data_IF_101115297978
#
_entry.id   IF_101115297978
#
_cell.length_a   1.000
_cell.length_b   1.000
_cell.length_c   1.000
_cell.angle_alpha   90.00
_cell.angle_beta   90.00
_cell.angle_gamma   90.00
#
_symmetry.space_group_name_H-M   'P 1'
#
loop_
_entity.id
_entity.type
_entity.pdbx_description
1 polymer ?
#
# COMPACT_ATOMS: atom_id res chain seq x y z
N UNK A 1 13.93 -6.63 -6.85
CA UNK A 1 13.67 -6.65 -5.58
C UNK A 1 12.42 -7.13 -4.66
N UNK A 2 12.50 -7.85 -3.77
CA UNK A 2 10.88 -8.03 -2.76
C UNK A 2 11.09 -7.19 -2.15
N UNK A 3 9.72 -8.10 -1.22
CA UNK A 3 9.39 -7.35 0.10
C UNK A 3 9.44 -8.67 0.82
N UNK A 4 10.23 -8.28 2.09
CA UNK A 4 10.21 -9.01 3.16
C UNK A 4 8.96 -9.15 3.82
N UNK A 5 8.22 -10.22 4.38
CA UNK A 5 6.86 -10.27 5.03
C UNK A 5 7.26 -10.74 6.26
N UNK A 6 6.92 -10.41 7.68
CA UNK A 6 6.74 -11.28 8.94
C UNK A 6 5.24 -10.84 9.34
N UNK A 7 4.67 -11.81 9.70
CA UNK A 7 3.13 -12.12 10.46
C UNK A 7 3.15 -12.64 11.21
N UNK A 8 2.12 -12.56 12.08
CA UNK A 8 1.45 -13.71 13.69
C UNK A 8 0.78 -14.34 12.94
N UNK A 9 0.16 -14.21 11.73
CA UNK A 9 -1.13 -15.31 11.48
C UNK A 9 -1.32 -15.40 9.82
N UNK A 10 -0.82 -16.18 9.10
CA UNK A 10 -1.37 -16.30 7.84
C UNK A 10 -2.97 -15.56 7.04
N UNK A 11 -3.32 -15.60 8.11
CA UNK A 11 -5.29 -15.02 7.84
C UNK A 11 -5.27 -13.86 7.27
N UNK A 12 -4.12 -13.26 8.29
CA UNK A 12 -3.92 -12.01 8.19
C UNK A 12 -3.31 -11.54 6.59
N UNK A 13 -2.63 -12.00 6.13
CA UNK A 13 -1.93 -11.99 5.00
C UNK A 13 -2.88 -11.95 3.78
N UNK A 14 -3.51 -12.85 3.92
CA UNK A 14 -4.58 -13.42 2.69
C UNK A 14 -5.63 -12.08 3.18
N UNK A 15 -6.54 -11.64 3.85
CA UNK A 15 -7.34 -10.50 4.25
C UNK A 15 -6.87 -9.40 3.68
N UNK A 16 -5.47 -8.66 3.47
CA UNK A 16 -4.99 -7.47 3.37
C UNK A 16 -3.97 -7.54 2.10
N UNK A 17 -4.32 -8.73 1.05
CA UNK A 17 -3.26 -9.05 -0.60
C UNK A 17 -3.47 -7.91 -1.02
N UNK A 18 -2.80 -7.17 -1.52
CA UNK A 18 -3.12 -6.20 -2.54
C UNK A 18 -4.02 -5.83 -3.23
N UNK A 19 -4.68 -6.95 -4.35
CA UNK A 19 -6.12 -7.20 -4.98
C UNK A 19 -7.57 -7.05 -3.28
N UNK A 20 -6.99 -7.23 -2.32
CA UNK A 20 -7.82 -6.63 -1.49
C UNK A 20 -8.32 -4.87 -1.82
N UNK A 21 -7.13 -4.40 -2.32
CA UNK A 21 -7.26 -2.85 -1.83
C UNK A 21 -7.38 -2.40 -3.27
N UNK A 22 -7.95 -1.03 -3.26
CA UNK A 22 -7.68 -0.08 -4.73
C UNK A 22 -6.18 0.27 -5.21
N UNK A 23 -6.57 0.14 -6.54
CA UNK A 23 -4.94 0.56 -6.58
C UNK A 23 -4.17 2.65 -6.43
N UNK A 24 -3.58 2.33 -5.14
CA UNK A 24 -2.83 3.95 -4.43
C UNK A 24 -3.29 5.01 -5.00
N UNK A 25 -2.20 4.00 -6.39
CA UNK A 25 -1.75 5.47 -6.94
C UNK A 25 -3.15 6.12 -7.72
N UNK A 26 -4.15 5.44 -8.55
CA UNK A 26 -5.05 5.67 -8.89
C UNK A 26 -5.93 7.00 -7.85
N UNK A 27 -6.39 6.92 -6.75
CA UNK A 27 -6.64 7.39 -5.74
C UNK A 27 -5.98 8.30 -5.17
N UNK A 28 -4.81 8.40 -5.24
CA UNK A 28 -3.68 9.92 -4.80
C UNK A 28 -3.96 10.76 -5.92
N UNK A 29 -3.45 9.98 -7.69
CA UNK A 29 -3.92 11.00 -8.46
C UNK A 29 -4.98 11.82 -8.79
N UNK A 30 -6.38 11.27 -8.19
CA UNK A 30 -7.62 11.33 -8.35
C UNK A 30 -7.70 12.82 -7.37
N UNK A 31 -7.06 12.61 -6.31
CA UNK A 31 -6.59 14.08 -5.23
C UNK A 31 -6.32 14.84 -5.73
N UNK A 32 -4.84 14.55 -6.26
CA UNK A 32 -3.89 15.51 -6.99
C UNK A 32 -4.58 16.40 -7.68
N UNK A 33 -4.83 15.71 -8.72
CA UNK A 33 -5.97 16.49 -10.31
C UNK A 33 -7.13 17.25 -9.29
N UNK A 34 -7.64 16.65 -8.30
CA UNK A 34 -8.95 17.37 -8.06
C UNK A 34 -8.44 18.96 -6.81
N UNK A 35 -6.77 19.44 -7.17
CA UNK A 35 -6.74 20.14 -5.76
C UNK A 35 -6.35 19.73 -4.53
N UNK A 36 -6.92 19.52 -4.03
CA UNK A 36 -7.22 18.84 -2.60
C UNK A 36 -5.98 18.07 -1.84
N UNK A 37 -4.96 17.70 -2.90
CA UNK A 37 -3.66 17.31 -1.99
C UNK A 37 -2.44 17.66 -2.86
N UNK A 38 -1.48 17.77 -2.63
CA UNK A 38 -0.30 17.59 -3.69
C UNK A 38 0.55 16.54 -3.46
N UNK A 39 0.76 16.04 -4.58
CA UNK A 39 1.69 14.97 -4.38
C UNK A 39 3.24 15.30 -3.86
N UNK A 40 3.89 14.26 -3.08
CA UNK A 40 5.29 14.78 -2.73
C UNK A 40 6.34 13.71 -3.20
N UNK A 41 5.97 12.33 -2.25
CA UNK A 41 7.03 11.27 -2.84
C UNK A 41 6.36 10.21 -3.05
N UNK A 42 6.53 8.99 -3.69
CA UNK A 42 5.92 7.65 -3.62
C UNK A 42 7.04 7.02 -3.30
N UNK A 43 6.52 6.27 -2.27
CA UNK A 43 7.48 5.13 -1.40
C UNK A 43 7.70 3.64 -2.00
N UNK A 44 8.18 2.92 -1.93
CA UNK A 44 8.28 1.27 -2.09
C UNK A 44 8.78 0.39 -0.79
N UNK A 45 7.88 -0.51 -0.45
CA UNK A 45 8.28 -0.62 1.29
C UNK A 45 9.08 -2.02 0.78
N UNK A 46 10.28 -2.00 2.06
CA UNK A 46 11.33 -3.41 1.48
C UNK A 46 11.10 -4.35 2.48
N UNK A 47 10.41 -4.11 3.52
CA UNK A 47 9.88 -4.91 4.51
C UNK A 47 8.66 -4.47 5.20
N UNK A 48 7.67 -5.23 5.63
CA UNK A 48 6.32 -5.04 6.33
C UNK A 48 6.53 -6.55 7.42
N UNK A 49 6.03 -5.74 8.57
CA UNK A 49 6.03 -6.06 9.99
C UNK A 49 4.56 -6.31 10.31
N UNK A 50 3.39 -7.58 10.59
CA UNK A 50 2.21 -7.28 11.04
C UNK A 50 2.37 -8.14 12.43
N UNK A 51 1.55 -7.88 12.84
CA UNK A 51 1.51 -9.28 14.37
C UNK A 51 0.07 -9.05 14.91
#
# INVERSE_FOLDING_TARGET
MGIAIRVASPKLVMEEAPESYKNVTDVVDTCHDAGISKKAIKLRPIAVIKG
#
